data_IF_503018561379
#
_entry.id   IF_503018561379
#
_cell.length_a   1.000
_cell.length_b   1.000
_cell.length_c   1.000
_cell.angle_alpha   90.00
_cell.angle_beta   90.00
_cell.angle_gamma   90.00
#
_symmetry.space_group_name_H-M   'P 1'
#
loop_
_entity.id
_entity.type
_entity.pdbx_description
1 polymer ?
#
# COMPACT_ATOMS: atom_id res chain seq x y z
N UNK A 1 -59.60 4.09 -7.24
CA UNK A 1 -58.67 4.36 -7.76
C UNK A 1 -57.20 4.63 -6.95
N UNK A 2 -56.55 3.19 -7.22
CA UNK A 2 -55.53 2.62 -6.33
C UNK A 2 -54.22 3.64 -6.88
N UNK A 3 -53.79 4.35 -5.81
CA UNK A 3 -52.13 4.92 -6.08
C UNK A 3 -50.93 3.97 -6.18
N UNK A 4 -50.74 3.82 -7.22
CA UNK A 4 -48.95 3.00 -7.57
C UNK A 4 -47.71 3.68 -6.94
N UNK A 5 -47.81 3.91 -5.64
CA UNK A 5 -46.30 4.83 -5.51
C UNK A 5 -45.58 3.79 -5.73
N UNK A 6 -44.64 4.18 -7.05
CA UNK A 6 -43.24 3.62 -7.42
C UNK A 6 -42.03 3.85 -6.41
N UNK A 7 -41.74 3.13 -5.47
CA UNK A 7 -40.27 2.90 -4.68
C UNK A 7 -39.25 2.91 -5.48
N UNK A 8 -38.33 4.04 -6.15
CA UNK A 8 -36.93 4.00 -6.22
C UNK A 8 -35.79 3.42 -5.79
N UNK A 9 -35.89 2.07 -5.64
CA UNK A 9 -34.60 1.42 -5.23
C UNK A 9 -33.28 2.11 -6.12
N UNK A 10 -32.85 2.84 -5.19
CA UNK A 10 -31.97 3.37 -5.15
C UNK A 10 -30.56 2.30 -4.84
N UNK A 11 -30.50 1.61 -5.75
CA UNK A 11 -29.07 0.65 -5.37
C UNK A 11 -28.12 1.80 -5.09
N UNK A 12 -27.90 1.97 -4.05
CA UNK A 12 -26.46 2.40 -3.27
C UNK A 12 -25.24 1.28 -3.56
N UNK A 13 -24.52 1.39 -4.32
CA UNK A 13 -23.22 0.99 -4.48
C UNK A 13 -22.74 0.97 -2.82
N UNK A 14 -22.69 0.54 -1.71
CA UNK A 14 -22.07 0.84 -0.85
C UNK A 14 -20.79 -0.18 -0.85
N UNK A 15 -20.00 0.64 -1.20
CA UNK A 15 -18.25 0.52 -1.29
C UNK A 15 -17.74 0.03 -0.45
N UNK A 16 -17.59 -1.40 -0.24
CA UNK A 16 -16.39 -1.92 0.19
C UNK A 16 -14.92 -1.19 0.40
N UNK A 17 -15.20 -0.12 1.56
CA UNK A 17 -13.95 0.49 1.55
C UNK A 17 -13.18 -0.57 2.07
N UNK A 18 -12.28 -1.14 1.64
CA UNK A 18 -11.55 -2.15 2.16
C UNK A 18 -11.08 -1.32 3.67
N UNK A 19 -11.48 -2.09 4.70
CA UNK A 19 -10.58 -2.06 6.01
C UNK A 19 -9.51 -2.06 6.59
N UNK A 20 -8.62 -1.78 5.39
CA UNK A 20 -7.27 -1.96 5.79
C UNK A 20 -6.53 -0.73 5.95
N UNK A 21 -6.95 0.82 5.34
CA UNK A 21 -6.51 1.74 5.52
C UNK A 21 -6.85 2.56 7.06
N UNK A 22 -7.30 2.03 7.48
CA UNK A 22 -7.53 2.62 9.62
C UNK A 22 -6.74 1.52 10.08
N UNK A 23 -5.87 0.71 9.40
CA UNK A 23 -4.98 0.14 10.65
C UNK A 23 -3.13 0.32 10.03
N UNK A 24 -3.18 0.98 9.00
CA UNK A 24 -1.98 1.15 8.50
C UNK A 24 -0.75 1.78 9.64
N UNK A 25 0.34 1.46 9.64
CA UNK A 25 1.01 2.52 10.29
C UNK A 25 1.14 3.88 10.29
N UNK A 26 1.28 4.42 11.32
CA UNK A 26 1.37 5.86 11.11
C UNK A 26 2.40 6.02 10.55
N UNK A 27 2.57 7.20 9.80
CA UNK A 27 3.90 7.82 8.96
C UNK A 27 3.57 9.26 9.18
N UNK A 28 4.62 9.90 8.96
CA UNK A 28 4.92 11.79 9.23
C UNK A 28 5.41 12.22 7.35
N UNK A 29 5.64 10.93 6.95
CA UNK A 29 5.46 11.01 5.28
C UNK A 29 5.06 12.23 4.57
N UNK A 30 5.07 13.17 3.64
CA UNK A 30 4.50 13.90 2.87
C UNK A 30 5.27 13.82 1.31
N UNK A 31 4.08 13.67 0.48
CA UNK A 31 4.62 13.84 -0.99
C UNK A 31 3.58 13.90 -2.08
N UNK A 32 4.17 14.67 -3.05
CA UNK A 32 3.01 15.21 -3.86
C UNK A 32 3.49 14.34 -5.67
N UNK A 33 2.64 13.27 -6.06
CA UNK A 33 2.77 13.33 -7.52
C UNK A 33 1.58 13.89 -8.36
N UNK A 34 2.09 14.17 -9.75
CA UNK A 34 1.52 14.63 -10.75
C UNK A 34 0.13 13.76 -10.81
N UNK A 35 -0.78 14.43 -11.00
CA UNK A 35 -2.61 13.68 -10.78
C UNK A 35 -2.50 12.63 -12.00
N UNK A 36 -1.85 12.55 -12.73
CA UNK A 36 -1.93 11.43 -13.90
C UNK A 36 -1.54 10.36 -13.40
N UNK A 37 0.05 9.85 -12.16
CA UNK A 37 0.37 9.12 -12.00
C UNK A 37 -0.22 8.75 -10.43
N UNK A 38 -0.81 9.56 -9.56
CA UNK A 38 -2.33 9.57 -8.97
C UNK A 38 -3.29 8.79 -9.26
N UNK A 39 -3.75 9.20 -10.13
CA UNK A 39 -5.41 8.14 -10.99
C UNK A 39 -4.51 6.67 -11.06
N UNK A 40 -3.22 6.22 -11.41
CA UNK A 40 -2.48 5.05 -11.77
C UNK A 40 -2.27 4.43 -10.35
N UNK A 41 -1.84 5.66 -9.39
CA UNK A 41 -1.70 4.79 -8.08
C UNK A 41 -2.50 4.27 -7.26
N UNK A 42 -3.89 5.07 -7.74
CA UNK A 42 -5.00 4.53 -6.84
C UNK A 42 -5.81 3.02 -7.18
N UNK A 43 -5.13 2.80 -8.14
CA UNK A 43 -5.34 1.22 -8.68
C UNK A 43 -5.17 0.12 -8.13
N UNK A 44 -3.59 0.65 -7.02
CA UNK A 44 -3.30 -0.53 -6.18
C UNK A 44 -3.73 -0.93 -5.44
N UNK A 45 -4.95 0.16 -4.91
CA UNK A 45 -5.72 -0.31 -3.81
C UNK A 45 -6.63 -1.04 -4.14
N UNK A 46 -7.16 -1.60 -5.28
CA UNK A 46 -7.96 -2.62 -5.95
C UNK A 46 -7.09 -3.56 -6.40
N UNK A 47 -5.90 -3.68 -6.37
CA UNK A 47 -4.94 -4.95 -6.84
C UNK A 47 -5.55 -6.45 -5.53
N UNK A 48 -5.63 -7.58 -6.09
CA UNK A 48 -5.98 -8.55 -5.61
C UNK A 48 -4.65 -8.85 -4.64
N UNK A 49 -5.13 -9.66 -3.64
CA UNK A 49 -4.08 -10.23 -2.47
C UNK A 49 -3.17 -10.88 -3.40
N UNK A 50 -2.01 -10.77 -3.09
CA UNK A 50 -0.86 -11.99 -4.11
C UNK A 50 -0.99 -12.56 -2.88
N UNK A 51 -0.61 -14.24 -3.04
CA UNK A 51 -0.47 -14.95 -2.25
C UNK A 51 1.21 -15.75 -2.39
N UNK A 52 1.95 -15.75 -1.64
CA UNK A 52 3.19 -16.68 -1.42
C UNK A 52 3.05 -17.55 -0.79
N UNK A 53 4.35 -17.90 -0.69
CA UNK A 53 4.69 -19.35 0.44
C UNK A 53 4.84 -18.76 2.11
N UNK A 54 3.90 -18.63 2.47
CA UNK A 54 3.86 -18.50 4.40
C UNK A 54 3.47 -16.96 4.38
N UNK A 55 2.97 -16.01 3.12
CA UNK A 55 2.61 -14.22 3.53
C UNK A 55 1.56 -14.70 2.15
N UNK A 56 1.11 -13.26 2.67
CA UNK A 56 0.18 -12.30 1.70
C UNK A 56 1.29 -11.23 1.27
N UNK A 57 0.64 -10.53 0.27
CA UNK A 57 1.06 -9.09 -0.16
C UNK A 57 -0.12 -8.48 -0.72
N UNK A 58 -0.37 -6.77 -0.17
CA UNK A 58 -1.29 -6.33 -0.84
C UNK A 58 -0.78 -4.92 -0.56
N UNK A 59 -1.23 -4.11 -1.42
CA UNK A 59 -0.40 -2.70 -1.38
C UNK A 59 -1.50 -1.51 -0.70
N UNK A 60 -1.40 -0.86 -0.44
CA UNK A 60 -2.45 0.29 -0.09
C UNK A 60 -1.79 1.45 -0.19
N UNK A 61 -2.62 2.41 -0.87
CA UNK A 61 -2.03 4.05 -1.58
C UNK A 61 -3.11 4.95 -0.78
N UNK A 62 -2.09 5.76 -0.15
CA UNK A 62 -2.56 6.87 0.57
C UNK A 62 -2.34 8.10 -0.30
N UNK A 63 -3.38 8.46 -1.01
CA UNK A 63 -3.24 9.83 -1.71
C UNK A 63 -3.10 10.91 -1.01
N UNK A 64 -3.60 10.91 -0.17
CA UNK A 64 -3.24 11.90 0.85
C UNK A 64 -1.95 12.55 1.31
N UNK A 65 -0.94 11.48 1.30
CA UNK A 65 0.06 11.39 1.57
C UNK A 65 1.28 10.86 0.00
N UNK A 66 0.54 11.03 -0.83
CA UNK A 66 1.24 10.10 -1.89
C UNK A 66 2.20 8.87 -1.52
N UNK A 67 1.54 8.17 -0.06
CA UNK A 67 2.27 7.00 0.10
C UNK A 67 1.49 5.75 -0.20
N UNK A 68 2.73 5.04 -1.08
CA UNK A 68 2.54 3.57 -1.12
C UNK A 68 2.97 2.86 -0.47
N UNK A 69 2.06 1.81 0.77
CA UNK A 69 2.68 0.91 1.48
C UNK A 69 2.31 -0.31 1.10
N UNK A 70 2.92 -1.57 1.07
CA UNK A 70 3.33 -2.64 0.62
C UNK A 70 3.37 -3.35 1.77
N UNK A 71 2.21 -4.29 1.81
CA UNK A 71 1.82 -4.77 3.30
C UNK A 71 1.80 -6.26 3.32
N UNK A 72 2.98 -6.63 3.85
CA UNK A 72 3.68 -8.64 3.77
C UNK A 72 3.10 -8.82 5.36
N UNK A 73 2.23 -10.09 5.16
CA UNK A 73 1.38 -10.05 6.11
C UNK A 73 1.41 -11.94 6.58
N UNK A 74 2.32 -12.07 7.23
CA UNK A 74 2.57 -13.53 7.47
C UNK A 74 0.50 -14.62 8.06
N UNK A 75 0.49 -15.36 7.20
CA UNK A 75 -0.71 -16.07 6.85
C UNK A 75 -0.79 -17.19 8.15
N UNK A 76 0.18 -17.23 9.08
CA UNK A 76 -0.67 -18.23 10.14
C UNK A 76 0.50 -17.10 11.58
N UNK A 77 -0.60 -16.89 12.54
CA UNK A 77 -0.88 -16.02 13.72
C UNK A 77 0.43 -16.99 14.31
N UNK A 78 0.88 -18.50 14.15
CA UNK A 78 1.47 -18.49 15.47
C UNK A 78 3.37 -18.52 14.84
N UNK A 79 3.69 -17.65 13.74
CA UNK A 79 4.44 -17.04 12.83
C UNK A 79 5.27 -16.06 13.22
N UNK A 80 6.45 -16.06 13.25
CA UNK A 80 7.24 -14.41 13.56
C UNK A 80 8.07 -14.39 12.34
N UNK A 81 8.16 -13.18 11.98
CA UNK A 81 9.09 -12.67 11.32
C UNK A 81 10.43 -12.39 12.17
N UNK A 82 11.48 -13.58 11.26
CA UNK A 82 12.75 -13.54 12.32
C UNK A 82 14.15 -12.80 11.04
N UNK A 83 13.68 -11.57 11.20
CA UNK A 83 14.51 -10.82 10.45
C UNK A 83 14.08 -9.22 10.79
N UNK A 84 15.25 -8.26 10.98
CA UNK A 84 15.44 -7.22 11.66
C UNK A 84 15.51 -6.28 10.37
N UNK A 85 14.50 -5.03 10.46
CA UNK A 85 14.96 -4.02 9.44
C UNK A 85 16.25 -3.78 8.96
N UNK A 86 17.25 -3.23 10.23
CA UNK A 86 18.24 -3.27 9.35
C UNK A 86 19.19 -4.47 8.48
N UNK A 87 18.41 -5.57 8.64
CA UNK A 87 19.18 -6.54 7.36
C UNK A 87 18.77 -6.59 6.37
N UNK A 88 17.93 -6.12 6.26
CA UNK A 88 16.65 -6.31 5.32
C UNK A 88 16.26 -4.85 4.39
N UNK A 89 16.29 -3.53 4.63
CA UNK A 89 16.64 -2.66 4.70
C UNK A 89 16.91 -2.21 3.19
N UNK A 90 18.54 -2.29 3.15
CA UNK A 90 18.85 -2.17 1.64
C UNK A 90 17.96 -2.71 0.42
N UNK A 91 17.49 -4.28 1.09
CA UNK A 91 17.07 -5.24 -0.54
C UNK A 91 16.30 -4.90 -0.80
N UNK A 92 15.18 -4.17 -0.01
CA UNK A 92 13.92 -3.53 0.09
C UNK A 92 13.90 -2.44 -0.66
N UNK A 93 15.19 -1.35 -0.20
CA UNK A 93 15.20 -0.25 -1.33
C UNK A 93 15.52 -0.02 -2.80
N UNK A 94 16.67 -1.23 -2.52
CA UNK A 94 16.84 -2.01 -4.14
C UNK A 94 16.15 -2.07 -5.14
N UNK A 95 15.08 -3.35 -4.34
CA UNK A 95 14.02 -3.22 -5.24
C UNK A 95 12.76 -2.70 -5.23
N UNK A 96 12.59 -1.66 -4.32
CA UNK A 96 11.43 -0.54 -4.76
C UNK A 96 11.58 -0.18 -5.62
N UNK A 97 13.45 0.45 -5.56
CA UNK A 97 13.87 1.50 -6.65
C UNK A 97 13.70 1.00 -8.14
N UNK A 98 14.21 -0.58 -8.61
CA UNK A 98 13.86 -0.95 -9.47
C UNK A 98 12.89 -0.89 -10.20
N UNK A 99 11.67 -1.36 -8.79
CA UNK A 99 10.20 -1.13 -9.74
C UNK A 99 9.50 -0.22 -9.77
N UNK A 100 10.11 0.74 -9.17
CA UNK A 100 9.33 2.31 -8.73
C UNK A 100 9.94 3.68 -8.76
N UNK A 101 11.28 3.15 -8.89
CA UNK A 101 12.31 4.57 -8.81
C UNK A 101 11.44 5.47 -9.82
N UNK A 102 10.97 5.57 -11.20
CA UNK A 102 10.45 6.73 -11.75
C UNK A 102 9.17 7.35 -10.99
N UNK A 103 8.45 6.69 -10.27
CA UNK A 103 7.33 7.10 -9.60
C UNK A 103 7.92 7.86 -8.45
N UNK A 104 9.32 7.36 -7.64
CA UNK A 104 9.61 7.85 -6.35
C UNK A 104 10.03 8.91 -7.05
N UNK A 105 10.59 9.43 -7.85
CA UNK A 105 11.32 10.50 -8.39
C UNK A 105 10.17 11.39 -8.19
N UNK A 106 9.03 11.11 -8.99
CA UNK A 106 7.71 12.02 -9.05
C UNK A 106 7.05 12.51 -7.62
N UNK A 107 7.55 11.96 -6.80
CA UNK A 107 7.38 12.42 -5.44
C UNK A 107 6.44 11.09 -4.50
N UNK A 108 6.33 10.08 -4.74
CA UNK A 108 5.87 9.13 -4.51
C UNK A 108 6.78 8.68 -3.19
N UNK A 109 5.91 8.35 -2.02
CA UNK A 109 6.91 7.49 -0.78
C UNK A 109 6.44 6.04 -1.20
N UNK A 110 7.13 4.92 -0.91
CA UNK A 110 7.16 3.87 -0.95
C UNK A 110 8.02 3.19 0.40
N UNK A 111 7.13 2.54 1.47
CA UNK A 111 7.62 1.90 2.52
C UNK A 111 6.83 0.01 2.67
N UNK A 112 7.76 -0.78 3.34
CA UNK A 112 7.34 -1.90 3.51
C UNK A 112 6.77 -2.04 4.53
N UNK A 113 5.51 -3.10 5.23
CA UNK A 113 5.16 -3.27 6.73
C UNK A 113 5.06 -4.85 6.23
N UNK A 114 5.68 -5.53 7.42
CA UNK A 114 5.78 -6.39 7.86
C UNK A 114 5.05 -6.40 8.84
N UNK A 115 3.37 -7.39 8.82
CA UNK A 115 2.86 -6.99 9.62
C UNK A 115 2.40 -8.45 10.38
N UNK A 116 2.20 -8.57 11.41
CA UNK A 116 2.65 -9.56 12.73
C UNK A 116 3.12 -10.23 13.58
N UNK A 117 3.22 -10.43 14.39
CA UNK A 117 4.67 -11.25 15.64
C UNK A 117 5.79 -11.18 14.62
N UNK A 118 7.04 -10.06 15.52
CA UNK A 118 7.71 -9.84 15.27
C UNK A 118 8.22 -8.34 14.13
N UNK A 119 6.70 -8.06 13.22
CA UNK A 119 6.82 -7.06 12.57
C UNK A 119 7.35 -5.99 12.72
N UNK A 120 7.72 -4.87 11.71
CA UNK A 120 8.50 -4.13 11.61
C UNK A 120 7.75 -3.13 10.14
N UNK A 121 8.07 -2.28 10.49
CA UNK A 121 8.06 -0.72 8.80
C UNK A 121 9.37 -0.62 8.59
N UNK A 122 9.77 -0.21 7.33
CA UNK A 122 11.00 -0.28 6.62
C UNK A 122 10.37 1.30 6.47
N UNK A 123 12.31 1.94 6.54
CA UNK A 123 12.07 3.85 6.06
C UNK A 123 11.14 3.72 4.67
N UNK A 124 10.77 5.10 4.33
CA UNK A 124 10.16 5.54 3.22
C UNK A 124 11.39 5.58 2.31
N UNK A 125 11.31 4.84 1.06
CA UNK A 125 11.57 4.82 -0.42
C UNK A 125 11.12 6.02 -0.60
N UNK A 126 12.21 7.15 -0.87
CA UNK A 126 12.26 8.50 -1.46
C UNK A 126 12.66 8.91 -2.07
N UNK A 127 12.24 10.35 -3.07
CA UNK A 127 13.33 11.02 -3.95
C UNK A 127 14.80 11.19 -3.55
N UNK A 128 15.85 10.76 -4.73
CA UNK A 128 16.93 10.69 -4.50
C UNK A 128 17.64 9.51 -3.65
N UNK A 129 16.21 8.55 -2.73
CA UNK A 129 16.98 7.18 -1.92
C UNK A 129 17.54 6.34 -3.70
N UNK A 130 16.96 6.17 -4.73
CA UNK A 130 17.26 5.30 -5.93
C UNK A 130 18.06 6.05 -6.98
N UNK A 131 19.00 6.72 -6.55
CA UNK A 131 20.14 7.31 -7.30
C UNK A 131 21.03 6.44 -7.97
N UNK A 132 20.76 5.88 -9.07
CA UNK A 132 21.56 4.74 -9.94
C UNK A 132 21.47 3.38 -10.02
N UNK A 133 19.99 3.22 -9.50
CA UNK A 133 19.31 1.85 -9.11
C UNK A 133 18.40 1.51 -10.22
N UNK A 134 17.86 2.74 -10.90
CA UNK A 134 16.88 1.95 -12.23
C UNK A 134 17.11 2.72 -13.80
#
# INVERSE_FOLDING_TARGET
>A
MRSAVAVLFGLGIVGCQSSLVDKLPASDYQGHVPDALNQELLTFNDAPIQSLRGETIHYVYEEDKALLTVVRKLRSARWNWDMNKSDISEDVRVFTCEQLGPAIDMGLGVRTWYAGSGGFVTDVVQAGDCNGLY
#
